data_IF_074814054287
#
_entry.id   IF_074814054287
#
_cell.length_a   1.000
_cell.length_b   1.000
_cell.length_c   1.000
_cell.angle_alpha   90.00
_cell.angle_beta   90.00
_cell.angle_gamma   90.00
#
_symmetry.space_group_name_H-M   'P 1'
#
loop_
_entity.id
_entity.type
_entity.pdbx_description
1 polymer ?
#
# COMPACT_ATOMS: atom_id res chain seq x y z
N UNK A 1 -5.20 -32.69 28.85
CA UNK A 1 -4.19 -32.61 27.70
C UNK A 1 -4.29 -30.93 26.87
N UNK A 2 -3.96 -29.87 27.34
CA UNK A 2 -4.14 -28.26 27.23
C UNK A 2 -3.43 -28.23 25.75
N UNK A 3 -4.24 -28.56 24.76
CA UNK A 3 -4.01 -27.62 23.38
C UNK A 3 -4.21 -26.04 23.72
N UNK A 4 -3.23 -25.18 24.03
CA UNK A 4 -3.24 -23.97 24.18
C UNK A 4 -3.02 -23.46 22.32
N UNK A 5 -4.05 -23.50 22.05
CA UNK A 5 -3.53 -22.74 20.57
C UNK A 5 -3.09 -21.35 20.84
N UNK A 6 -1.70 -21.64 19.66
CA UNK A 6 -1.05 -20.22 19.65
C UNK A 6 -1.57 -19.80 18.80
N UNK A 7 -2.33 -18.55 19.17
CA UNK A 7 -2.60 -17.43 18.80
C UNK A 7 -1.19 -16.29 17.75
N UNK A 8 -1.01 -16.90 16.83
CA UNK A 8 0.20 -15.80 16.08
C UNK A 8 -0.74 -14.99 16.09
N UNK A 9 -0.24 -14.12 16.76
CA UNK A 9 -0.54 -12.88 16.59
C UNK A 9 -0.21 -12.61 15.07
N UNK A 10 -0.25 -12.27 13.77
CA UNK A 10 0.29 -11.57 12.58
C UNK A 10 0.05 -10.19 13.52
N UNK A 11 1.12 -9.61 13.83
CA UNK A 11 1.57 -8.35 13.98
C UNK A 11 1.45 -7.55 12.69
N UNK A 12 0.69 -7.53 12.13
CA UNK A 12 0.97 -6.60 11.03
C UNK A 12 1.54 -5.84 11.51
N UNK A 13 2.79 -5.53 10.46
CA UNK A 13 3.37 -4.48 10.80
C UNK A 13 3.45 -3.40 10.81
N UNK A 14 2.76 -2.84 11.83
CA UNK A 14 2.25 -1.37 11.76
C UNK A 14 3.44 -0.05 11.48
N UNK A 15 3.32 0.14 10.44
CA UNK A 15 4.22 0.83 9.29
C UNK A 15 5.43 1.41 9.42
N UNK A 16 6.87 0.82 9.18
CA UNK A 16 7.70 1.74 9.72
C UNK A 16 8.08 2.15 7.76
N UNK A 17 7.57 4.09 8.47
CA UNK A 17 7.57 4.73 7.26
C UNK A 17 8.87 4.78 6.26
N UNK A 18 8.69 3.86 4.99
CA UNK A 18 10.28 4.03 4.14
C UNK A 18 10.11 5.41 3.31
N UNK A 19 10.83 6.77 3.32
CA UNK A 19 11.28 7.69 2.78
C UNK A 19 11.35 7.36 1.15
N UNK A 20 10.82 7.74 -0.03
CA UNK A 20 10.78 8.17 -1.20
C UNK A 20 11.60 8.86 -1.99
N UNK A 21 13.18 8.91 -2.49
CA UNK A 21 13.61 9.49 -2.83
C UNK A 21 13.34 9.85 -4.37
N UNK A 22 12.77 10.64 -5.54
CA UNK A 22 12.54 10.92 -6.70
C UNK A 22 13.25 12.40 -6.96
N UNK A 23 13.42 12.67 -8.07
CA UNK A 23 13.49 14.08 -8.99
C UNK A 23 12.41 15.12 -8.47
N UNK A 24 12.56 16.28 -8.85
CA UNK A 24 11.26 17.52 -8.54
C UNK A 24 10.51 17.05 -9.56
N UNK A 25 10.93 16.97 -10.87
CA UNK A 25 9.98 16.98 -11.98
C UNK A 25 9.00 16.09 -11.91
N UNK A 26 9.71 14.56 -10.93
CA UNK A 26 8.54 13.53 -10.91
C UNK A 26 7.51 14.04 -9.88
N UNK A 27 8.10 14.38 -8.60
CA UNK A 27 7.57 14.98 -7.59
C UNK A 27 5.99 16.18 -8.37
N UNK A 28 6.47 17.04 -9.10
CA UNK A 28 5.38 17.69 -9.90
C UNK A 28 4.63 17.14 -10.52
N UNK A 29 4.54 16.19 -11.06
CA UNK A 29 3.76 15.19 -12.23
C UNK A 29 2.59 14.05 -10.96
N UNK A 30 3.73 14.00 -10.40
CA UNK A 30 2.51 12.48 -9.43
C UNK A 30 1.91 13.48 -8.41
N UNK A 31 2.16 15.13 -8.24
CA UNK A 31 1.64 15.58 -7.40
C UNK A 31 -0.11 15.86 -8.22
N UNK A 32 0.64 16.25 -9.46
CA UNK A 32 -0.67 16.93 -10.28
C UNK A 32 -1.43 16.08 -10.88
N UNK A 33 -0.55 14.03 -10.71
CA UNK A 33 -1.76 13.30 -10.78
C UNK A 33 -2.87 12.45 -9.79
N UNK A 34 -2.01 12.96 -8.51
CA UNK A 34 -2.93 12.22 -7.92
C UNK A 34 -4.11 12.92 -6.94
N UNK A 35 -4.45 14.37 -7.67
CA UNK A 35 -5.27 15.16 -7.26
C UNK A 35 -6.39 14.49 -6.71
N UNK A 36 -6.88 13.80 -7.40
CA UNK A 36 -8.12 12.87 -7.22
C UNK A 36 -8.23 11.63 -6.16
N UNK A 37 -6.75 11.19 -5.24
CA UNK A 37 -6.66 10.61 -4.71
C UNK A 37 -7.02 11.08 -3.00
N UNK A 38 -6.97 10.48 -2.01
CA UNK A 38 -6.99 10.35 -0.72
C UNK A 38 -5.82 11.18 -0.56
N UNK A 39 -4.42 10.68 -0.99
CA UNK A 39 -3.16 11.43 -0.61
C UNK A 39 -2.48 11.05 -1.90
N UNK A 40 -1.37 11.56 -1.76
CA UNK A 40 0.05 11.25 -3.01
C UNK A 40 0.65 9.71 -2.75
N UNK A 41 0.21 9.41 -1.45
CA UNK A 41 1.05 7.94 -0.87
C UNK A 41 0.37 7.29 -1.65
N UNK A 42 -1.39 6.79 -1.27
CA UNK A 42 -1.86 6.22 -1.65
C UNK A 42 -1.72 6.01 -3.25
N UNK A 43 -2.06 7.04 -3.73
CA UNK A 43 -1.95 7.26 -5.53
C UNK A 43 -0.85 6.31 -5.75
N UNK A 44 0.74 6.27 -5.40
CA UNK A 44 1.88 5.60 -5.37
C UNK A 44 1.62 4.42 -5.20
N UNK A 45 1.16 3.96 -4.43
CA UNK A 45 0.77 2.22 -3.85
C UNK A 45 0.13 1.99 -4.67
N UNK A 46 -0.92 2.29 -5.47
CA UNK A 46 -2.22 2.12 -6.09
C UNK A 46 -1.50 1.85 -7.18
N UNK A 47 -0.27 2.60 -7.84
CA UNK A 47 0.37 2.44 -9.20
C UNK A 47 1.20 1.24 -9.26
N UNK A 48 1.90 1.18 -7.91
CA UNK A 48 2.85 -0.17 -7.26
C UNK A 48 1.95 -1.56 -7.49
N UNK A 49 0.92 -1.59 -7.16
CA UNK A 49 -0.18 -2.42 -6.74
C UNK A 49 -0.98 -3.25 -8.21
N UNK A 50 -1.23 -2.25 -8.59
CA UNK A 50 -1.79 -2.66 -10.23
C UNK A 50 -0.40 -2.94 -11.06
N UNK A 51 0.48 -2.43 -11.12
CA UNK A 51 1.82 -3.51 -11.99
C UNK A 51 2.13 -4.42 -11.41
N UNK A 52 2.42 -4.63 -10.10
CA UNK A 52 2.31 -6.24 -9.09
C UNK A 52 1.19 -6.62 -9.85
N UNK A 53 0.45 -6.58 -9.84
CA UNK A 53 -1.32 -7.40 -10.01
C UNK A 53 -0.96 -7.89 -11.52
N UNK A 54 -0.56 -6.69 -12.70
CA UNK A 54 -0.28 -7.14 -14.12
C UNK A 54 0.59 -8.40 -14.09
N UNK A 55 1.81 -8.29 -13.36
CA UNK A 55 3.09 -9.22 -13.08
C UNK A 55 2.59 -10.31 -12.53
N UNK A 56 1.30 -10.51 -11.85
CA UNK A 56 1.12 -12.00 -11.28
C UNK A 56 1.93 -11.61 -9.87
N UNK A 57 2.34 -11.30 -9.58
CA UNK A 57 3.55 -11.00 -8.30
C UNK A 57 3.05 -10.66 -7.13
N UNK A 58 1.27 -10.16 -7.50
CA UNK A 58 0.36 -9.80 -6.19
C UNK A 58 -1.16 -10.29 -6.77
N UNK A 59 -1.89 -10.96 -5.61
CA UNK A 59 -3.28 -11.22 -5.76
C UNK A 59 -4.03 -10.04 -5.97
N UNK A 60 -5.18 -9.52 -6.57
CA UNK A 60 -5.79 -8.91 -6.72
C UNK A 60 -6.83 -9.07 -5.56
N UNK A 61 -6.78 -9.62 -4.42
CA UNK A 61 -7.26 -9.56 -3.47
C UNK A 61 -6.47 -9.13 -2.08
N UNK A 62 -5.09 -9.48 -2.08
CA UNK A 62 -4.09 -8.67 -1.35
C UNK A 62 -4.13 -7.44 -1.56
N UNK A 63 -4.76 -6.74 -2.50
CA UNK A 63 -4.95 -5.46 -2.41
C UNK A 63 -5.38 -4.62 -1.44
N UNK A 64 -4.41 -3.84 -0.94
CA UNK A 64 -4.92 -3.02 0.65
C UNK A 64 -5.84 -2.19 -0.04
N UNK A 65 -7.31 -2.47 0.25
CA UNK A 65 -8.59 -1.70 0.25
C UNK A 65 -8.07 -1.04 1.33
N UNK A 66 -7.93 0.30 0.87
CA UNK A 66 -8.29 2.13 1.90
C UNK A 66 -9.70 2.47 2.43
N UNK A 67 -9.73 1.04 3.18
CA UNK A 67 -10.81 1.58 3.97
C UNK A 67 -11.21 2.72 4.12
N UNK A 68 -12.22 3.44 3.53
CA UNK A 68 -12.75 4.71 4.08
C UNK A 68 -13.77 4.50 4.88
N UNK A 69 -12.89 4.56 6.13
CA UNK A 69 -13.55 5.23 7.38
C UNK A 69 -13.84 6.59 7.33
N UNK A 70 -15.46 6.51 6.75
CA UNK A 70 -16.33 7.49 7.32
C UNK A 70 -16.57 7.54 8.70
#
# INVERSE_FOLDING_TARGET
MNNKKNDIHHQENIGNPRHLKMPERLWKLVTKAAKNNRSIHDYIITIIENDLIKRKMLKKAERKKFLSKR
#
